data_IF_464930589592
#
_entry.id   IF_464930589592
#
_cell.length_a   1.000
_cell.length_b   1.000
_cell.length_c   1.000
_cell.angle_alpha   90.00
_cell.angle_beta   90.00
_cell.angle_gamma   90.00
#
_symmetry.space_group_name_H-M   'P 1'
#
loop_
_entity.id
_entity.type
_entity.pdbx_description
1 polymer ?
#
# COMPACT_ATOMS: atom_id res chain seq x y z
N UNK A 1 -12.91 -22.11 1.34
CA UNK A 1 -13.04 -20.96 2.14
C UNK A 1 -12.44 -19.89 0.95
N UNK A 2 -13.08 -19.06 0.91
CA UNK A 2 -12.44 -17.39 0.11
C UNK A 2 -11.02 -17.07 0.27
N UNK A 3 -10.00 -17.13 -0.10
CA UNK A 3 -8.90 -16.58 0.30
C UNK A 3 -8.77 -15.11 0.88
N UNK A 4 -8.50 -15.55 2.04
CA UNK A 4 -8.01 -13.89 3.30
C UNK A 4 -7.83 -12.22 2.09
N UNK A 5 -8.73 -11.61 2.14
CA UNK A 5 -8.23 -10.31 1.52
C UNK A 5 -6.86 -9.84 1.23
N UNK A 6 -5.84 -9.33 0.36
CA UNK A 6 -4.66 -9.21 0.23
C UNK A 6 -4.34 -8.03 1.57
N UNK A 7 -5.14 -6.91 1.28
CA UNK A 7 -5.02 -5.47 2.85
C UNK A 7 -4.72 -6.69 4.29
N UNK A 8 -5.83 -7.35 4.63
CA UNK A 8 -5.49 -7.93 5.68
C UNK A 8 -4.36 -8.70 5.87
N UNK A 9 -4.22 -9.73 4.77
CA UNK A 9 -3.02 -10.95 4.79
C UNK A 9 -1.37 -9.89 5.04
N UNK A 10 -1.81 -8.60 4.55
CA UNK A 10 0.02 -8.31 4.40
C UNK A 10 -0.10 -7.46 5.96
N UNK A 11 -1.65 -6.93 6.46
CA UNK A 11 -1.68 -6.56 7.95
C UNK A 11 -0.85 -7.47 8.82
N UNK A 12 -1.50 -8.44 8.78
CA UNK A 12 -1.00 -9.54 9.84
C UNK A 12 0.68 -9.69 9.87
N UNK A 13 1.00 -10.01 8.21
CA UNK A 13 2.27 -10.28 8.23
C UNK A 13 3.16 -9.04 8.39
N UNK A 14 2.45 -8.33 8.38
CA UNK A 14 3.41 -7.12 9.18
C UNK A 14 3.40 -6.80 10.50
N UNK A 15 2.30 -6.73 11.04
CA UNK A 15 2.14 -6.60 12.94
C UNK A 15 2.72 -7.68 13.27
N UNK A 16 3.07 -9.03 13.07
CA UNK A 16 3.74 -10.01 13.23
C UNK A 16 5.81 -9.58 13.23
N UNK A 17 5.81 -9.27 11.85
CA UNK A 17 6.99 -8.43 11.72
C UNK A 17 7.78 -7.32 12.73
N UNK A 18 7.06 -6.68 12.97
CA UNK A 18 7.10 -5.49 14.02
C UNK A 18 6.79 -5.89 15.56
N UNK A 19 6.91 -7.30 15.63
CA UNK A 19 6.87 -7.92 17.04
C UNK A 19 7.99 -7.92 17.59
N UNK A 20 9.00 -8.07 17.25
CA UNK A 20 10.63 -7.75 17.05
C UNK A 20 11.43 -6.23 17.41
N UNK A 21 10.16 -5.50 17.02
CA UNK A 21 11.01 -3.57 17.10
C UNK A 21 10.75 -3.42 18.65
N UNK A 22 11.52 -2.62 19.56
CA UNK A 22 11.39 -2.65 20.99
C UNK A 22 10.37 -1.47 21.39
N UNK A 23 9.31 -2.71 22.49
CA UNK A 23 8.42 -1.68 22.83
C UNK A 23 8.18 -0.05 22.99
N UNK A 24 9.17 0.63 23.19
CA UNK A 24 9.34 1.95 23.47
C UNK A 24 9.12 2.78 22.26
N UNK A 25 10.05 2.44 21.34
CA UNK A 25 9.87 2.58 19.61
C UNK A 25 8.74 2.35 19.16
N UNK A 26 8.30 1.54 19.20
CA UNK A 26 6.74 1.11 18.97
C UNK A 26 5.78 1.75 19.24
N UNK A 27 5.58 1.67 20.48
CA UNK A 27 5.06 2.95 21.30
C UNK A 27 5.40 4.35 21.00
N UNK A 28 6.52 5.12 20.90
CA UNK A 28 6.28 6.38 20.01
C UNK A 28 5.97 6.37 18.86
N UNK A 29 5.93 5.18 17.28
CA UNK A 29 5.46 5.67 16.42
C UNK A 29 3.55 5.45 16.71
N UNK A 30 3.30 4.72 17.59
CA UNK A 30 1.81 4.64 17.86
C UNK A 30 1.49 6.10 18.32
N UNK A 31 2.08 6.76 19.01
CA UNK A 31 1.76 7.76 19.73
C UNK A 31 1.63 8.91 18.53
N UNK A 32 2.98 9.06 17.51
CA UNK A 32 2.56 9.38 16.45
C UNK A 32 1.93 9.58 15.68
N UNK A 33 1.09 8.28 15.35
CA UNK A 33 -0.22 8.44 14.33
C UNK A 33 -1.32 8.81 14.73
N UNK A 34 -1.41 8.44 16.26
CA UNK A 34 -2.03 9.18 17.40
C UNK A 34 -2.45 10.71 17.09
N UNK A 35 -1.30 10.96 17.06
CA UNK A 35 -1.10 12.81 17.45
C UNK A 35 -1.20 12.78 16.09
N UNK A 36 -1.80 12.64 14.94
CA UNK A 36 -2.09 12.99 13.36
C UNK A 36 -3.54 13.18 13.58
N UNK A 37 -4.22 12.52 14.37
CA UNK A 37 -6.16 12.47 14.19
C UNK A 37 -6.25 13.99 14.64
N UNK A 38 -7.25 14.68 13.92
CA UNK A 38 -7.86 16.10 14.14
C UNK A 38 -9.12 16.19 14.81
N UNK A 39 -9.31 17.43 15.16
CA UNK A 39 -10.62 16.96 16.17
C UNK A 39 -11.98 16.67 15.23
N UNK A 40 -12.01 16.52 13.74
CA UNK A 40 -12.70 16.56 12.93
C UNK A 40 -13.06 14.85 12.96
N UNK A 41 -11.92 13.76 13.04
CA UNK A 41 -11.57 12.84 13.52
C UNK A 41 -11.25 11.77 12.26
N UNK A 42 -10.43 12.95 11.40
CA UNK A 42 -9.50 12.21 10.10
C UNK A 42 -8.17 12.44 10.28
N UNK A 43 -7.04 12.20 9.94
CA UNK A 43 -6.11 12.23 10.27
C UNK A 43 -5.34 13.30 8.99
N UNK A 44 -4.35 14.16 9.41
CA UNK A 44 -3.52 15.14 8.29
C UNK A 44 -2.43 14.28 8.04
N UNK A 45 -2.27 14.62 6.98
CA UNK A 45 -0.55 13.99 6.20
C UNK A 45 0.21 15.42 6.41
N UNK A 46 0.77 16.25 5.40
CA UNK A 46 1.37 17.01 5.07
C UNK A 46 0.72 18.76 5.47
N UNK A 47 -0.43 18.35 4.90
CA UNK A 47 -1.25 19.69 4.95
C UNK A 47 -1.74 19.59 6.56
N UNK A 48 -2.40 20.90 7.68
CA UNK A 48 -3.11 20.63 8.54
C UNK A 48 -4.69 20.16 8.17
N UNK A 49 -5.35 19.74 7.51
CA UNK A 49 -6.58 19.76 6.98
C UNK A 49 -6.13 17.84 6.82
N UNK A 50 -7.56 17.46 7.29
CA UNK A 50 -8.04 15.46 6.65
C UNK A 50 -7.99 15.47 5.33
N UNK A 51 -8.02 14.20 5.07
CA UNK A 51 -8.08 13.68 3.77
C UNK A 51 -8.33 12.19 4.05
N UNK A 52 -8.69 11.72 3.14
CA UNK A 52 -9.11 10.07 2.68
C UNK A 52 -7.64 9.48 3.06
N UNK A 53 -6.96 9.66 2.10
CA UNK A 53 -5.75 8.83 1.66
C UNK A 53 -4.68 9.16 2.90
N UNK A 54 -4.57 10.31 3.40
CA UNK A 54 -3.42 9.71 4.97
C UNK A 54 -4.60 9.44 6.08
N UNK A 55 -5.65 9.81 6.14
CA UNK A 55 -6.60 8.76 7.20
C UNK A 55 -6.14 7.29 7.29
N UNK A 56 -6.29 6.41 5.53
CA UNK A 56 -6.00 5.25 5.70
C UNK A 56 -4.72 4.67 6.03
N UNK A 57 -3.43 5.71 5.39
CA UNK A 57 -2.03 5.51 5.96
C UNK A 57 -1.96 5.53 7.38
N UNK A 58 -2.78 6.29 8.09
CA UNK A 58 -2.90 6.44 9.32
C UNK A 58 -3.26 5.40 10.11
N UNK A 59 -4.97 4.64 9.99
CA UNK A 59 -5.54 3.95 9.91
C UNK A 59 -4.27 2.68 9.79
N UNK A 60 -3.41 2.40 8.74
CA UNK A 60 -2.82 1.23 8.77
C UNK A 60 -2.05 1.29 9.51
N UNK A 61 -1.15 2.04 9.86
CA UNK A 61 0.22 1.99 10.50
C UNK A 61 -0.70 1.54 11.99
N UNK A 62 -1.73 2.45 12.15
CA UNK A 62 -2.35 2.20 13.95
C UNK A 62 -2.75 0.61 13.69
N UNK A 63 -3.24 0.03 12.85
CA UNK A 63 -3.50 -1.49 12.86
C UNK A 63 -2.11 -1.93 12.95
N UNK A 64 -1.21 -2.20 12.39
CA UNK A 64 -0.02 -2.50 12.85
C UNK A 64 0.79 -2.43 14.35
N UNK A 65 0.13 -1.36 14.98
CA UNK A 65 0.73 -0.85 15.98
C UNK A 65 -0.19 -0.92 17.36
N UNK A 66 -1.28 -1.56 17.01
CA UNK A 66 -2.26 -2.04 17.72
C UNK A 66 -3.14 -0.83 18.47
N UNK A 67 -3.23 0.33 17.83
CA UNK A 67 -3.48 2.03 18.15
C UNK A 67 -4.86 2.23 17.99
N UNK A 68 -5.61 1.32 17.20
CA UNK A 68 -7.35 1.37 16.84
C UNK A 68 -7.91 1.10 17.95
N UNK A 69 -7.62 2.12 19.05
CA UNK A 69 -8.85 2.14 20.53
C UNK A 69 -10.29 2.62 19.99
N UNK A 70 -10.59 2.30 21.33
CA UNK A 70 -12.37 2.82 21.03
C UNK A 70 -12.48 4.47 20.89
N UNK A 71 -11.39 5.02 21.49
CA UNK A 71 -11.77 6.89 21.38
C UNK A 71 -10.77 6.91 19.76
N UNK A 72 -10.26 6.66 19.41
CA UNK A 72 -9.58 6.79 17.67
C UNK A 72 -10.84 6.12 16.82
N UNK A 73 -11.27 5.23 17.28
CA UNK A 73 -13.17 4.72 16.10
C UNK A 73 -13.42 5.51 16.14
N UNK A 74 -14.11 5.91 17.40
CA UNK A 74 -15.18 7.06 17.02
C UNK A 74 -15.01 7.74 16.78
N UNK A 75 -14.08 8.72 16.95
CA UNK A 75 -13.77 9.67 16.02
C UNK A 75 -13.69 9.19 14.47
N UNK A 76 -13.19 8.99 14.10
CA UNK A 76 -12.90 8.20 12.89
C UNK A 76 -14.23 7.93 12.13
N UNK A 77 -15.26 6.97 12.91
CA UNK A 77 -16.39 6.50 12.34
C UNK A 77 -17.33 7.85 12.23
N UNK A 78 -17.06 8.75 13.64
CA UNK A 78 -17.51 10.46 12.90
C UNK A 78 -17.24 11.27 11.49
N UNK A 79 -16.03 10.74 11.15
CA UNK A 79 -15.32 11.43 10.04
C UNK A 79 -16.10 10.81 8.66
N UNK A 80 -15.91 9.45 8.60
CA UNK A 80 -16.16 8.68 7.72
C UNK A 80 -17.71 9.01 7.27
N UNK A 81 -18.51 8.98 8.65
CA UNK A 81 -19.85 9.30 7.98
C UNK A 81 -20.08 10.72 7.62
N UNK A 82 -19.54 11.69 7.56
CA UNK A 82 -19.84 12.92 6.97
C UNK A 82 -19.20 13.12 5.31
N UNK A 83 -18.37 11.61 4.94
CA UNK A 83 -17.61 11.61 3.60
C UNK A 83 -18.95 11.40 2.80
N UNK A 84 -20.03 12.63 2.43
CA UNK A 84 -21.18 12.03 1.45
C UNK A 84 -20.52 11.73 0.28
N UNK A 85 -19.55 12.42 -0.62
CA UNK A 85 -19.24 12.62 -1.43
C UNK A 85 -17.81 11.76 -2.42
N UNK A 86 -17.82 10.84 -2.25
CA UNK A 86 -16.98 9.42 -2.68
C UNK A 86 -16.94 8.90 -3.92
N UNK A 87 -17.45 9.84 -4.97
CA UNK A 87 -17.54 9.69 -6.27
C UNK A 87 -16.21 10.53 -6.71
N UNK A 88 -14.99 10.90 -6.00
CA UNK A 88 -14.34 12.01 -6.91
C UNK A 88 -13.37 11.21 -7.31
N UNK A 89 -12.76 10.16 -6.80
CA UNK A 89 -11.73 8.72 -7.54
C UNK A 89 -11.44 7.97 -6.92
N UNK A 90 -11.21 6.96 -7.35
CA UNK A 90 -10.81 5.50 -6.67
C UNK A 90 -10.32 5.42 -5.51
N UNK A 91 -8.72 6.32 -5.70
CA UNK A 91 -8.31 6.45 -4.49
C UNK A 91 -9.25 7.03 -3.04
N UNK A 92 -9.78 7.70 -2.92
CA UNK A 92 -10.99 7.98 -2.19
C UNK A 92 -11.54 7.49 -1.58
N UNK A 93 -12.06 6.10 -2.56
CA UNK A 93 -12.94 5.43 -2.35
C UNK A 93 -12.58 3.74 -1.57
N UNK A 94 -11.58 3.95 -2.01
CA UNK A 94 -10.24 2.74 -2.04
C UNK A 94 -10.05 2.88 -0.14
N UNK A 95 -9.65 3.91 0.02
CA UNK A 95 -9.08 4.92 1.28
C UNK A 95 -10.49 4.50 2.37
N UNK A 96 -11.56 5.32 2.44
CA UNK A 96 -12.88 4.83 2.66
C UNK A 96 -13.44 4.02 3.35
N UNK A 97 -13.42 2.97 2.18
CA UNK A 97 -13.78 1.45 2.63
C UNK A 97 -13.10 0.61 3.58
N UNK A 98 -11.99 0.63 3.72
CA UNK A 98 -10.53 0.43 4.13
C UNK A 98 -10.56 0.78 6.09
N UNK A 99 -11.07 2.37 5.80
CA UNK A 99 -10.91 2.54 7.27
C UNK A 99 -12.54 2.35 7.79
N UNK A 100 -13.44 2.08 7.03
CA UNK A 100 -14.62 1.68 7.19
C UNK A 100 -15.10 0.43 8.17
N UNK A 101 -13.88 -0.33 7.02
CA UNK A 101 -13.82 -2.28 7.58
C UNK A 101 -12.95 -2.24 8.81
N UNK A 102 -11.76 -1.27 8.69
CA UNK A 102 -11.09 -1.49 10.17
C UNK A 102 -11.73 -0.71 11.80
N UNK A 103 -12.85 0.47 11.22
CA UNK A 103 -13.84 0.72 12.02
C UNK A 103 -14.06 0.14 12.89
N UNK A 104 -15.21 -1.35 11.79
CA UNK A 104 -15.66 -2.02 12.31
C UNK A 104 -15.12 -3.16 13.01
N UNK A 105 -14.10 -3.83 12.29
CA UNK A 105 -13.40 -4.75 13.13
C UNK A 105 -12.75 -4.37 15.08
N UNK A 106 -12.31 -3.55 14.61
CA UNK A 106 -11.24 -3.02 15.70
C UNK A 106 -12.03 -1.73 16.78
N UNK A 107 -13.08 -1.18 16.41
CA UNK A 107 -14.02 0.07 17.22
C UNK A 107 -15.80 -0.55 17.23
N UNK A 108 -15.99 -1.97 16.39
CA UNK A 108 -17.24 -2.30 16.62
C UNK A 108 -18.52 -1.69 16.20
N UNK A 109 -17.64 -0.44 15.62
CA UNK A 109 -18.81 0.36 14.43
C UNK A 109 -18.92 0.37 13.14
N UNK A 110 -19.97 -0.22 12.81
CA UNK A 110 -20.36 -0.39 11.25
C UNK A 110 -20.97 1.14 10.49
N UNK A 111 -20.08 1.48 9.82
CA UNK A 111 -20.67 2.77 9.44
C UNK A 111 -21.42 2.86 7.80
N UNK A 112 -21.17 1.43 7.68
CA UNK A 112 -22.08 0.93 6.74
C UNK A 112 -23.48 0.33 6.79
N UNK A 113 -24.05 -0.19 8.51
CA UNK A 113 -25.23 -0.46 9.11
C UNK A 113 -26.27 0.22 8.34
N UNK A 114 -26.65 1.38 7.82
CA UNK A 114 -27.56 1.97 7.09
C UNK A 114 -27.53 1.42 5.51
N UNK A 115 -26.51 1.30 5.10
CA UNK A 115 -26.63 0.82 3.97
C UNK A 115 -27.76 -0.29 3.03
N UNK A 116 -27.95 -0.80 2.24
CA UNK A 116 -28.64 -1.34 1.64
C UNK A 116 -28.22 -2.79 1.29
N UNK A 117 -28.41 -3.84 1.85
CA UNK A 117 -28.11 -5.10 1.53
C UNK A 117 -27.04 -4.98 0.14
N UNK A 118 -27.36 -5.03 -0.55
CA UNK A 118 -26.86 -4.57 -2.17
C UNK A 118 -25.51 -3.72 -2.45
N UNK A 119 -25.30 -3.29 -1.45
CA UNK A 119 -24.10 -2.17 -1.43
C UNK A 119 -22.50 -2.74 -1.97
N UNK A 120 -22.33 -4.00 -1.40
CA UNK A 120 -21.57 -4.66 -2.34
C UNK A 120 -21.50 -4.52 -3.91
N UNK A 121 -22.42 -4.85 -4.09
CA UNK A 121 -23.12 -5.38 -5.83
C UNK A 121 -22.94 -3.75 -6.43
N UNK A 122 -23.70 -2.81 -5.77
CA UNK A 122 -23.34 -1.39 -6.06
C UNK A 122 -22.07 -0.79 -6.28
N UNK A 123 -21.25 -0.85 -5.50
CA UNK A 123 -19.77 -0.51 -5.25
C UNK A 123 -18.96 -1.29 -6.68
N UNK A 124 -19.39 -2.23 -7.03
CA UNK A 124 -18.81 -3.47 -7.77
C UNK A 124 -19.11 -2.24 -9.23
N UNK A 125 -20.66 -2.15 -9.09
CA UNK A 125 -21.36 -1.61 -10.18
C UNK A 125 -20.09 0.08 -10.47
N UNK A 126 -19.96 0.17 -9.64
CA UNK A 126 -19.47 1.79 -9.49
C UNK A 126 -17.90 1.68 -10.23
N UNK A 127 -17.19 0.73 -9.66
CA UNK A 127 -15.97 0.14 -9.87
C UNK A 127 -15.78 0.34 -11.05
N UNK A 128 -16.79 -0.46 -11.92
CA UNK A 128 -16.56 -0.68 -13.21
C UNK A 128 -16.86 0.71 -14.23
N UNK A 129 -17.13 1.90 -13.89
CA UNK A 129 -17.20 2.81 -14.63
C UNK A 129 -15.80 3.16 -14.80
N UNK A 130 -14.94 3.16 -14.16
CA UNK A 130 -13.66 3.53 -14.13
C UNK A 130 -12.49 2.54 -15.35
N UNK A 131 -13.51 1.49 -15.42
CA UNK A 131 -12.86 0.35 -16.64
C UNK A 131 -12.63 1.30 -17.70
N UNK A 132 -11.24 1.22 -18.36
CA UNK A 132 -11.19 2.07 -20.11
C UNK A 132 -11.23 0.81 -21.10
N UNK A 133 -11.30 1.13 -22.62
CA UNK A 133 -11.21 0.00 -23.10
C UNK A 133 -9.92 -1.16 -23.40
N UNK A 134 -8.79 0.06 -22.85
CA UNK A 134 -7.38 -1.33 -22.65
C UNK A 134 -7.35 -2.10 -21.31
N UNK A 135 -8.49 -2.73 -20.83
CA UNK A 135 -8.87 -3.22 -19.96
C UNK A 135 -8.40 -3.05 -18.30
N UNK A 136 -8.06 -2.32 -18.08
CA UNK A 136 -7.13 -1.25 -17.11
C UNK A 136 -8.39 -0.57 -16.29
N UNK A 137 -8.29 -0.04 -14.85
CA UNK A 137 -9.00 1.30 -14.39
C UNK A 137 -8.28 2.67 -14.65
N UNK A 138 -9.19 3.73 -14.77
CA UNK A 138 -8.69 5.04 -14.59
C UNK A 138 -8.30 5.73 -13.74
N UNK A 139 -7.49 6.91 -13.06
CA UNK A 139 -8.05 7.44 -11.98
C UNK A 139 -9.13 8.08 -11.93
N UNK A 140 -9.94 8.89 -13.02
CA UNK A 140 -11.20 9.68 -12.81
C UNK A 140 -11.86 9.34 -13.83
N UNK A 141 -13.68 9.36 -13.83
CA UNK A 141 -14.05 8.95 -15.04
C UNK A 141 -13.58 9.89 -16.14
N UNK A 142 -13.17 10.82 -16.28
CA UNK A 142 -13.01 11.59 -16.93
C UNK A 142 -11.56 10.73 -18.18
N UNK A 143 -10.66 9.92 -17.26
CA UNK A 143 -9.28 9.25 -17.42
C UNK A 143 -9.59 8.54 -18.83
N UNK A 144 -9.17 8.36 -20.01
CA UNK A 144 -9.28 7.64 -21.25
C UNK A 144 -8.12 6.46 -21.44
N UNK A 145 -7.08 6.46 -20.29
CA UNK A 145 -6.43 5.07 -20.09
C UNK A 145 -6.39 4.75 -19.00
N UNK A 146 -5.92 3.13 -18.92
CA UNK A 146 -6.33 2.62 -17.52
C UNK A 146 -4.62 3.17 -17.15
N UNK A 147 -4.42 3.03 -15.44
CA UNK A 147 -3.53 3.28 -14.68
C UNK A 147 -3.19 1.81 -13.87
N UNK A 148 -1.95 1.48 -13.90
CA UNK A 148 -1.46 0.37 -13.23
C UNK A 148 -2.21 0.43 -11.82
N UNK A 149 -1.40 1.72 -11.13
CA UNK A 149 -2.27 1.75 -9.92
C UNK A 149 -3.39 1.66 -9.46
N UNK A 150 -4.03 2.80 -10.00
CA UNK A 150 -5.74 2.13 -10.03
C UNK A 150 -6.11 0.89 -10.01
N UNK A 151 -5.61 0.56 -10.99
CA UNK A 151 -6.21 -0.78 -11.47
C UNK A 151 -5.92 -1.97 -10.01
N UNK A 152 -4.60 -1.47 -9.64
CA UNK A 152 -4.39 -2.52 -8.42
C UNK A 152 -5.37 -2.18 -7.22
N UNK A 153 -5.50 -0.78 -6.99
CA UNK A 153 -6.49 -0.08 -6.20
C UNK A 153 -8.05 -0.76 -6.04
N UNK A 154 -8.63 -1.00 -7.90
CA UNK A 154 -9.59 -1.36 -7.77
C UNK A 154 -10.01 -2.46 -7.73
N UNK A 155 -9.13 -3.84 -7.66
CA UNK A 155 -8.95 -4.65 -7.58
C UNK A 155 -8.74 -5.13 -5.85
N UNK A 156 -8.24 -4.66 -4.93
CA UNK A 156 -8.16 -4.24 -3.83
C UNK A 156 -9.58 -4.14 -3.35
N UNK A 157 -10.34 -3.15 -3.95
CA UNK A 157 -11.81 -3.43 -3.44
C UNK A 157 -12.84 -4.31 -3.55
N UNK A 158 -12.25 -5.06 -4.61
CA UNK A 158 -12.98 -6.19 -5.23
C UNK A 158 -12.93 -7.36 -4.30
N UNK A 159 -11.69 -7.23 -3.76
CA UNK A 159 -11.40 -8.37 -2.16
C UNK A 159 -11.78 -7.75 -1.08
N UNK A 160 -12.03 -6.56 -0.79
CA UNK A 160 -12.47 -6.06 0.38
C UNK A 160 -14.41 -6.45 0.49
N UNK A 161 -14.93 -6.02 -0.59
CA UNK A 161 -16.14 -6.38 -0.61
C UNK A 161 -16.40 -8.21 -1.07
N UNK A 162 -15.39 -9.09 -0.46
CA UNK A 162 -16.12 -10.27 -0.95
C UNK A 162 -16.48 -10.29 -2.51
N UNK A 163 -15.90 -9.69 -3.52
CA UNK A 163 -16.56 -9.77 -4.92
C UNK A 163 -15.19 -10.19 -5.85
N UNK A 164 -14.95 -10.66 -7.03
CA UNK A 164 -14.54 -10.95 -8.23
C UNK A 164 -14.56 -9.77 -8.92
N UNK A 165 -13.14 -9.39 -9.22
CA UNK A 165 -12.90 -8.32 -10.47
C UNK A 165 -13.31 -9.20 -11.78
N UNK A 166 -14.38 -8.19 -12.35
CA UNK A 166 -15.14 -8.95 -13.88
C UNK A 166 -14.01 -8.88 -15.06
N UNK A 167 -13.71 -9.50 -15.81
CA UNK A 167 -12.73 -9.82 -17.01
C UNK A 167 -11.48 -10.00 -16.43
N UNK A 168 -11.36 -11.23 -16.07
CA UNK A 168 -10.11 -11.19 -16.04
C UNK A 168 -8.67 -11.69 -17.04
N UNK A 169 -9.09 -12.02 -17.95
CA UNK A 169 -7.99 -12.03 -19.72
C UNK A 169 -7.98 -10.45 -19.83
N UNK A 170 -8.83 -9.51 -20.37
CA UNK A 170 -8.42 -8.04 -20.72
C UNK A 170 -7.38 -7.54 -19.34
N UNK A 171 -7.88 -7.55 -18.35
CA UNK A 171 -7.14 -7.19 -17.00
C UNK A 171 -5.48 -7.90 -17.11
N UNK A 172 -5.45 -8.70 -16.89
CA UNK A 172 -4.13 -9.64 -17.38
C UNK A 172 -3.52 -8.95 -19.15
N UNK A 173 -4.16 -9.02 -19.73
CA UNK A 173 -3.17 -8.47 -21.42
C UNK A 173 -3.04 -7.09 -20.68
N UNK A 174 -3.92 -6.14 -20.13
CA UNK A 174 -3.76 -4.88 -19.72
C UNK A 174 -2.54 -4.73 -18.58
N UNK A 175 -2.24 -5.55 -17.83
CA UNK A 175 -1.40 -5.55 -17.09
C UNK A 175 0.21 -5.83 -17.97
N UNK A 176 0.03 -6.98 -18.67
CA UNK A 176 1.00 -7.48 -19.17
C UNK A 176 1.97 -6.25 -20.68
N UNK A 177 0.65 -5.76 -21.43
CA UNK A 177 0.87 -4.31 -21.82
C UNK A 177 1.79 -3.25 -21.52
N UNK A 178 1.77 -3.27 -19.94
CA UNK A 178 2.31 -2.36 -19.31
C UNK A 178 3.80 -2.63 -18.73
N UNK A 179 4.25 -4.20 -19.44
CA UNK A 179 5.72 -4.17 -18.96
C UNK A 179 6.60 -4.01 -19.72
N UNK A 180 7.87 -4.22 -19.58
CA UNK A 180 8.89 -3.17 -20.46
C UNK A 180 9.85 -4.09 -20.21
N UNK A 181 10.97 -4.14 -21.48
CA UNK A 181 12.01 -4.97 -21.73
C UNK A 181 13.19 -4.97 -20.30
N UNK A 182 13.37 -4.05 -19.83
CA UNK A 182 13.98 -3.52 -17.81
C UNK A 182 13.21 -5.08 -17.32
N UNK A 183 12.14 -5.76 -17.47
CA UNK A 183 11.32 -6.53 -16.64
C UNK A 183 10.56 -6.31 -15.69
N UNK A 184 10.50 -4.67 -16.10
CA UNK A 184 9.27 -3.69 -14.40
C UNK A 184 8.22 -3.33 -15.58
N UNK A 185 7.43 -2.71 -14.85
CA UNK A 185 6.04 -2.13 -15.42
C UNK A 185 6.10 -0.62 -14.80
N UNK A 186 5.14 -0.15 -16.07
CA UNK A 186 4.74 1.04 -16.35
C UNK A 186 3.55 1.38 -15.70
N UNK A 187 3.55 2.58 -15.14
CA UNK A 187 2.19 3.38 -14.52
C UNK A 187 0.90 3.61 -16.12
N UNK A 188 1.54 4.05 -16.90
CA UNK A 188 0.76 4.36 -17.96
C UNK A 188 1.86 3.90 -19.45
N UNK A 189 0.83 3.78 -20.33
CA UNK A 189 0.94 2.73 -21.45
C UNK A 189 2.87 3.70 -22.03
N UNK A 190 2.33 5.02 -22.25
CA UNK A 190 3.81 5.87 -23.10
C UNK A 190 5.20 5.83 -22.45
N UNK A 191 5.19 5.36 -20.89
CA UNK A 191 6.32 5.07 -20.05
C UNK A 191 7.36 4.40 -21.08
N UNK A 192 8.33 4.59 -20.55
CA UNK A 192 9.07 3.34 -21.55
C UNK A 192 10.10 2.99 -20.30
N UNK A 193 10.28 3.47 -19.15
CA UNK A 193 11.38 2.82 -17.82
C UNK A 193 9.99 2.14 -17.11
N UNK A 194 10.29 1.38 -16.68
CA UNK A 194 9.01 0.83 -15.57
C UNK A 194 9.85 1.47 -14.34
N UNK A 195 8.97 1.53 -13.12
CA UNK A 195 9.20 1.96 -11.60
C UNK A 195 8.95 1.10 -10.51
N UNK A 196 9.58 0.97 -9.95
CA UNK A 196 9.26 0.23 -8.45
C UNK A 196 7.36 -0.11 -7.78
N UNK A 197 7.39 0.70 -7.53
CA UNK A 197 5.68 1.26 -6.93
C UNK A 197 4.94 0.20 -8.32
N UNK A 198 4.62 0.89 -9.86
CA UNK A 198 3.95 0.28 -10.80
C UNK A 198 4.50 -1.57 -10.85
N UNK A 199 5.42 -1.93 -11.02
CA UNK A 199 5.86 -3.31 -10.66
C UNK A 199 5.34 -3.86 -9.63
N UNK A 200 5.19 -3.43 -8.45
CA UNK A 200 5.01 -4.36 -6.81
C UNK A 200 3.43 -4.02 -7.38
N UNK A 201 2.55 -2.97 -7.71
CA UNK A 201 1.16 -2.91 -8.13
C UNK A 201 0.69 -3.85 -9.07
N UNK A 202 1.49 -4.23 -10.25
CA UNK A 202 1.11 -5.28 -11.29
C UNK A 202 1.25 -6.60 -10.93
N UNK A 203 2.68 -7.01 -9.76
CA UNK A 203 2.96 -8.00 -9.68
C UNK A 203 1.85 -8.58 -8.84
N UNK A 204 1.35 -7.62 -7.79
CA UNK A 204 0.17 -8.37 -6.48
C UNK A 204 -1.52 -8.11 -7.67
N UNK A 205 -1.50 -7.60 -8.66
CA UNK A 205 -2.89 -8.14 -8.90
C UNK A 205 -2.62 -8.97 -10.29
N UNK A 206 -1.50 -9.52 -10.46
CA UNK A 206 -1.48 -10.52 -11.36
C UNK A 206 -1.16 -12.09 -10.14
N UNK A 207 -0.64 -12.16 -9.02
CA UNK A 207 -0.80 -13.06 -8.00
C UNK A 207 -2.53 -13.03 -8.14
N UNK A 208 -2.93 -12.10 -7.64
CA UNK A 208 -4.76 -12.26 -6.82
C UNK A 208 -5.14 -13.21 -8.67
N UNK A 209 -4.92 -13.08 -9.46
CA UNK A 209 -5.85 -13.23 -10.96
C UNK A 209 -5.05 -14.55 -11.10
N UNK A 210 -3.85 -15.20 -10.68
CA UNK A 210 -3.11 -16.50 -10.71
C UNK A 210 -2.63 -15.92 -12.14
N UNK A 211 -1.33 -15.31 -12.24
CA UNK A 211 -1.05 -14.89 -13.71
C UNK A 211 0.17 -14.65 -13.71
N UNK A 212 1.36 -15.43 -12.38
CA UNK A 212 2.15 -15.36 -12.39
C UNK A 212 2.87 -16.20 -12.68
N UNK A 213 4.04 -16.36 -13.79
CA UNK A 213 5.27 -17.05 -14.47
C UNK A 213 6.38 -17.00 -13.76
N UNK A 214 7.38 -18.40 -14.27
CA UNK A 214 8.40 -18.08 -14.29
C UNK A 214 9.47 -17.20 -14.69
N UNK A 215 8.82 -17.28 -16.21
CA UNK A 215 9.41 -16.19 -16.75
C UNK A 215 9.25 -14.48 -16.55
N UNK A 216 7.86 -14.48 -15.93
CA UNK A 216 7.83 -13.22 -15.36
C UNK A 216 8.60 -12.81 -13.79
N UNK A 217 8.30 -14.08 -13.06
CA UNK A 217 9.78 -13.84 -12.00
C UNK A 217 10.98 -13.62 -12.12
N UNK A 218 11.68 -14.22 -13.12
CA UNK A 218 13.07 -13.91 -13.85
C UNK A 218 12.81 -12.99 -14.23
N UNK A 219 12.27 -11.86 -15.02
CA UNK A 219 12.28 -10.70 -15.42
C UNK A 219 11.89 -9.46 -14.43
N UNK A 220 11.20 -9.73 -13.58
CA UNK A 220 11.04 -8.60 -12.06
C UNK A 220 12.06 -8.90 -11.60
N UNK A 221 12.79 -10.09 -11.22
CA UNK A 221 14.01 -10.12 -10.33
C UNK A 221 15.13 -9.55 -11.05
N UNK A 222 15.38 -9.53 -12.28
CA UNK A 222 16.13 -8.59 -13.28
C UNK A 222 15.83 -7.18 -12.73
N UNK A 223 14.85 -6.95 -13.26
CA UNK A 223 14.39 -5.36 -12.55
C UNK A 223 15.09 -4.92 -11.27
N UNK A 224 14.01 -5.41 -10.47
CA UNK A 224 14.14 -5.34 -9.15
C UNK A 224 16.09 -5.58 -8.23
N UNK A 225 16.63 -6.20 -9.43
CA UNK A 225 17.94 -5.90 -9.03
C UNK A 225 18.80 -4.62 -9.41
N UNK A 226 18.12 -3.83 -10.43
CA UNK A 226 19.20 -2.91 -11.45
C UNK A 226 18.01 -1.43 -10.71
N UNK A 227 17.44 -1.57 -10.06
CA UNK A 227 16.32 -0.62 -9.15
C UNK A 227 17.39 -0.93 -7.62
N UNK A 228 17.63 -1.82 -7.15
CA UNK A 228 18.40 -1.51 -5.61
C UNK A 228 19.75 -1.03 -5.57
N UNK A 229 19.46 -0.07 -4.88
CA UNK A 229 20.80 1.03 -4.47
C UNK A 229 21.72 0.02 -3.76
N UNK A 230 22.80 0.47 -3.79
CA UNK A 230 24.00 -0.05 -2.86
C UNK A 230 24.25 0.74 -1.62
N UNK A 231 23.16 2.18 -1.25
CA UNK A 231 22.52 2.55 0.00
C UNK A 231 21.75 2.00 0.60
N UNK A 232 21.25 0.72 0.26
CA UNK A 232 20.85 -0.47 1.04
C UNK A 232 18.87 -0.33 0.77
N UNK A 233 18.60 0.10 -0.32
CA UNK A 233 16.97 0.36 -0.52
C UNK A 233 16.72 0.06 -1.84
N UNK A 234 15.44 0.13 -2.35
CA UNK A 234 15.28 0.27 -3.68
C UNK A 234 14.87 2.08 -4.02
N UNK A 235 15.49 2.45 -5.55
CA UNK A 235 15.15 3.40 -6.18
C UNK A 235 13.43 3.01 -6.32
N UNK A 236 13.11 4.39 -7.05
CA UNK A 236 11.59 4.54 -7.37
C UNK A 236 11.84 4.08 -9.00
N UNK A 237 12.80 4.31 -9.82
CA UNK A 237 13.46 3.72 -10.91
C UNK A 237 14.73 3.88 -11.29
N UNK A 238 15.39 3.49 -12.31
CA UNK A 238 16.87 3.44 -12.44
C UNK A 238 17.04 4.83 -12.85
N UNK A 239 16.05 6.25 -12.83
CA UNK A 239 17.06 7.70 -12.65
C UNK A 239 16.98 8.42 -11.93
N UNK A 240 16.18 7.64 -10.50
CA UNK A 240 16.22 8.19 -9.33
C UNK A 240 17.55 7.92 -8.32
N UNK A 241 18.17 8.83 -8.23
CA UNK A 241 19.17 8.82 -7.76
C UNK A 241 19.57 7.94 -6.26
N UNK A 242 18.64 8.30 -5.27
CA UNK A 242 18.53 7.78 -4.53
C UNK A 242 17.48 6.52 -3.71
N UNK A 243 17.19 5.79 -2.97
CA UNK A 243 16.19 4.74 -2.47
C UNK A 243 15.60 6.10 -1.49
N UNK A 244 14.38 5.18 -1.39
CA UNK A 244 13.15 6.03 -0.49
C UNK A 244 12.71 4.82 0.48
N UNK A 245 11.82 5.18 1.57
CA UNK A 245 10.59 3.49 2.00
C UNK A 245 10.19 3.11 1.25
N UNK A 246 9.56 3.98 0.52
CA UNK A 246 7.69 3.24 0.09
C UNK A 246 8.56 2.54 -0.94
N UNK A 247 9.58 2.78 -2.03
CA UNK A 247 9.88 2.24 -3.44
C UNK A 247 10.80 0.98 -2.63
N UNK A 248 11.59 0.86 -1.34
CA UNK A 248 11.99 -0.28 -0.50
C UNK A 248 10.82 -0.81 -0.15
N UNK A 249 10.07 -0.63 0.10
CA UNK A 249 9.01 -1.44 1.18
C UNK A 249 8.18 -2.35 0.13
N UNK A 250 7.85 -1.77 -1.31
CA UNK A 250 6.96 -2.22 -2.01
C UNK A 250 8.01 -3.22 -2.94
N UNK A 251 9.31 -2.90 -3.00
CA UNK A 251 10.40 -3.85 -3.84
C UNK A 251 10.25 -4.71 -2.99
N UNK A 252 10.66 -4.85 -1.60
CA UNK A 252 11.03 -6.06 -0.69
C UNK A 252 9.67 -6.77 -0.50
N UNK A 253 8.87 -5.78 -0.47
CA UNK A 253 7.04 -6.98 -0.52
C UNK A 253 7.07 -7.75 -1.74
N UNK A 254 7.67 -7.27 -2.54
CA UNK A 254 7.61 -7.89 -4.30
C UNK A 254 8.11 -8.90 -4.21
N UNK A 255 9.82 -8.92 -3.66
CA UNK A 255 10.66 -9.56 -3.66
C UNK A 255 10.36 -11.51 -2.81
N UNK A 256 10.07 -10.89 -1.88
CA UNK A 256 9.27 -12.02 -0.72
C UNK A 256 8.00 -12.69 -1.38
N UNK A 257 7.02 -11.65 -1.85
CA UNK A 257 5.77 -12.62 -2.48
C UNK A 257 5.94 -13.40 -3.80
N UNK A 258 7.04 -13.24 -4.15
CA UNK A 258 7.62 -14.74 -5.47
C UNK A 258 8.74 -15.07 -5.12
N UNK A 259 9.19 -14.90 -4.15
CA UNK A 259 10.02 -16.13 -3.31
C UNK A 259 11.45 -15.98 -4.38
N UNK A 260 11.55 -14.86 -3.99
CA UNK A 260 12.61 -14.28 -4.96
C UNK A 260 14.06 -14.32 -3.57
N UNK A 261 15.37 -14.19 -3.93
CA UNK A 261 16.02 -14.02 -3.13
C UNK A 261 16.24 -12.50 -2.41
N UNK A 262 16.54 -12.55 -1.00
CA UNK A 262 16.21 -11.49 -0.37
C UNK A 262 17.26 -10.47 -0.61
N UNK A 263 17.03 -8.96 0.03
CA UNK A 263 18.19 -7.93 0.12
C UNK A 263 19.48 -8.67 -0.04
N UNK A 264 20.33 -7.96 -0.77
CA UNK A 264 21.59 -8.43 -0.49
C UNK A 264 22.83 -8.28 0.89
N UNK A 265 21.93 -6.84 1.01
CA UNK A 265 22.40 -6.13 2.67
C UNK A 265 21.23 -5.85 3.60
N UNK A 266 20.72 -6.68 4.27
CA UNK A 266 19.51 -6.24 5.16
C UNK A 266 19.88 -5.23 6.29
N UNK A 267 21.44 -5.37 6.68
CA UNK A 267 21.79 -4.41 7.35
C UNK A 267 21.75 -2.87 7.11
N UNK A 268 22.19 -2.93 5.77
CA UNK A 268 22.55 -1.45 5.47
C UNK A 268 20.99 -1.01 5.04
N UNK A 269 19.80 -1.93 4.62
CA UNK A 269 18.82 -1.73 4.63
C UNK A 269 17.93 -1.15 5.92
N UNK A 270 18.11 -1.61 6.85
CA UNK A 270 17.72 -1.56 8.06
C UNK A 270 18.69 0.34 8.61
N UNK A 271 19.79 0.49 8.23
CA UNK A 271 20.48 1.36 8.62
C UNK A 271 19.85 2.83 7.59
N UNK A 272 20.08 2.64 6.64
CA UNK A 272 18.70 3.84 5.61
C UNK A 272 17.32 3.83 6.50
N UNK A 273 16.75 2.72 7.04
CA UNK A 273 15.36 3.75 7.36
C UNK A 273 15.46 3.74 8.54
N UNK A 274 16.37 3.45 9.44
CA UNK A 274 16.71 3.80 10.51
C UNK A 274 16.88 5.27 11.02
N UNK A 275 17.94 6.15 9.31
CA UNK A 275 18.04 7.42 9.72
C UNK A 275 17.47 8.11 8.94
N UNK A 276 15.89 7.66 8.54
CA UNK A 276 14.98 8.60 7.50
C UNK A 276 13.90 8.99 9.46
N UNK A 277 14.18 8.05 10.73
CA UNK A 277 13.47 7.90 11.93
C UNK A 277 13.29 9.54 12.57
N UNK A 278 12.28 9.92 12.83
CA UNK A 278 12.53 10.90 14.33
C UNK A 278 12.62 10.70 15.03
N UNK A 279 13.11 11.04 16.32
CA UNK A 279 13.36 10.29 17.63
C UNK A 279 11.50 10.33 18.60
N UNK A 280 10.92 11.46 18.19
CA UNK A 280 9.72 11.25 18.76
C UNK A 280 8.72 9.92 17.91
N UNK A 281 9.08 9.47 17.15
CA UNK A 281 8.06 8.62 16.35
C UNK A 281 7.67 8.90 14.93
N UNK A 282 7.39 8.38 14.10
CA UNK A 282 7.26 8.41 12.70
C UNK A 282 8.55 8.81 11.82
N UNK A 283 8.61 8.72 10.54
CA UNK A 283 9.68 8.85 10.03
C UNK A 283 9.31 9.75 8.44
N UNK A 284 10.77 10.08 8.05
CA UNK A 284 11.07 11.07 7.00
C UNK A 284 10.56 11.10 5.72
N UNK A 285 10.13 11.46 4.51
CA UNK A 285 9.78 10.83 3.37
C UNK A 285 11.27 10.88 2.54
N UNK A 286 12.45 12.23 3.07
CA UNK A 286 13.61 11.90 2.35
C UNK A 286 14.35 12.65 3.54
N UNK A 287 16.00 12.44 3.36
CA UNK A 287 16.36 13.05 4.45
C UNK A 287 16.49 14.40 4.72
N UNK A 288 16.31 15.34 3.81
CA UNK A 288 16.17 16.42 3.96
C UNK A 288 14.80 17.09 4.48
N UNK A 289 13.67 16.54 4.78
CA UNK A 289 12.29 16.38 5.27
C UNK A 289 12.52 16.81 6.24
N UNK A 290 11.66 18.10 7.18
CA UNK A 290 11.83 18.21 9.19
C UNK A 290 11.07 18.22 9.72
N UNK A 291 9.85 17.33 8.87
CA UNK A 291 9.00 17.08 9.71
C UNK A 291 8.45 14.96 9.39
N UNK A 292 7.90 14.50 10.46
CA UNK A 292 7.74 13.35 10.11
C UNK A 292 6.23 13.49 9.02
N UNK A 293 6.23 12.30 8.09
CA UNK A 293 5.01 12.07 7.16
C UNK A 293 4.67 10.56 7.21
N UNK A 294 2.94 10.52 7.46
CA UNK A 294 2.03 9.59 7.76
C UNK A 294 2.33 8.89 7.09
N UNK A 295 2.36 8.71 5.78
CA UNK A 295 2.21 7.52 4.53
C UNK A 295 4.04 6.87 5.04
N UNK A 296 4.63 7.91 4.71
CA UNK A 296 6.16 7.08 5.28
C UNK A 296 6.47 6.59 6.03
N UNK A 297 6.14 7.35 6.93
CA UNK A 297 5.92 6.49 8.57
C UNK A 297 5.32 4.84 8.14
N UNK A 298 4.07 4.72 7.71
CA UNK A 298 3.50 3.34 7.08
C UNK A 298 4.65 2.74 6.42
N UNK A 299 5.14 3.42 5.61
CA UNK A 299 6.04 2.44 4.65
C UNK A 299 7.05 2.28 5.26
N UNK A 300 8.00 2.71 6.04
CA UNK A 300 9.42 2.50 7.07
C UNK A 300 8.87 1.40 8.03
N UNK A 301 7.87 1.64 8.36
CA UNK A 301 7.68 0.15 9.59
C UNK A 301 7.32 -0.86 8.69
N UNK A 302 6.98 -0.48 7.28
CA UNK A 302 6.68 -2.10 6.79
C UNK A 302 7.79 -2.17 6.08
N UNK A 303 9.23 -1.82 5.86
CA UNK A 303 10.10 -2.38 5.26
C UNK A 303 11.04 -2.85 7.02
N UNK A 304 10.68 -2.11 8.06
CA UNK A 304 11.42 -3.03 9.11
C UNK A 304 10.78 -4.35 9.23
N UNK A 305 9.18 -4.52 9.27
CA UNK A 305 8.56 -5.38 9.87
C UNK A 305 8.93 -6.70 8.70
N UNK A 306 9.22 -6.46 7.10
CA UNK A 306 10.07 -6.92 6.25
C UNK A 306 11.10 -8.17 6.34
N UNK A 307 11.93 -6.99 7.17
CA UNK A 307 13.17 -7.00 7.20
C UNK A 307 13.50 -8.56 8.16
N UNK A 308 12.32 -8.62 9.30
CA UNK A 308 12.78 -9.84 9.87
C UNK A 308 12.28 -11.36 9.31
N UNK A 309 11.72 -10.47 8.17
CA UNK A 309 11.64 -12.29 7.74
C UNK A 309 12.93 -12.63 6.73
N UNK A 310 13.57 -11.71 6.44
CA UNK A 310 14.90 -11.94 5.59
C UNK A 310 15.81 -12.56 6.54
N UNK A 311 16.13 -14.05 6.10
CA UNK A 311 17.66 -14.19 6.92
C UNK A 311 18.54 -13.54 7.33
N UNK A 312 18.98 -13.59 8.52
CA UNK A 312 20.44 -12.90 8.84
C UNK A 312 21.35 -13.76 8.42
N UNK A 313 22.33 -13.43 7.76
CA UNK A 313 23.08 -14.52 6.86
C UNK A 313 23.80 -14.83 8.18
N UNK A 314 23.90 -16.12 8.87
CA UNK A 314 25.03 -16.35 9.95
C UNK A 314 26.00 -16.10 9.68
N UNK A 315 26.60 -15.19 10.46
CA UNK A 315 28.47 -14.73 10.78
C UNK A 315 28.77 -16.24 10.81
N UNK A 316 29.59 -16.36 9.83
CA UNK A 316 30.75 -17.72 9.29
C UNK A 316 31.93 -17.04 9.79
#
# INVERSE_FOLDING_TARGET
MPAEPYLFRLGERLSVGLTGLEPARRERHRQFFVSRQNPDGGFRGRDVASDLYYTAFAVRGLALLQGLDGPVCQKLAGYLARQTEMHVSVIDLVSWLYCALMVQLHGQIDVLAQSPPDWPDRLAQLLETFRTPDGGYAKTHEGAAGSTYHTFLVALCYELIGRQAPGPDPLRQFLFDRQRDDGGFVEIAPMQRSGTNPTAAAVAVLQMVGAVTPALRDDVQGFLGDVWSSEGGFQANTRVPFPDSLSTFTGLLTALDLGLAGPAQPEACRALIDSLEFPDGGFRGALWDTIADVEYSFYALGVLALLHEVPTASAG
#
